data_IF_096910311426
#
_entry.id   IF_096910311426
#
_cell.length_a   1.000
_cell.length_b   1.000
_cell.length_c   1.000
_cell.angle_alpha   90.00
_cell.angle_beta   90.00
_cell.angle_gamma   90.00
#
_symmetry.space_group_name_H-M   'P 1'
#
loop_
_entity.id
_entity.type
_entity.pdbx_description
1 polymer ?
#
# COMPACT_ATOMS: atom_id res chain seq x y z
N UNK A 1 50.95 -32.66 27.20
CA UNK A 1 49.52 -32.72 27.20
C UNK A 1 48.81 -31.80 27.98
N UNK A 2 48.10 -30.57 26.42
CA UNK A 2 46.89 -29.60 26.85
C UNK A 2 47.01 -28.74 25.85
N UNK A 3 47.39 -29.23 24.41
CA UNK A 3 46.31 -28.46 23.70
C UNK A 3 45.22 -29.53 23.12
N UNK A 4 44.95 -30.70 23.27
CA UNK A 4 43.69 -31.17 22.57
C UNK A 4 42.63 -30.45 23.75
N UNK A 5 42.64 -30.16 24.63
CA UNK A 5 41.68 -29.87 25.38
C UNK A 5 41.12 -28.39 25.26
N UNK A 6 41.59 -27.68 24.29
CA UNK A 6 41.63 -26.69 23.58
C UNK A 6 40.34 -27.09 22.14
N UNK A 7 41.05 -28.17 21.78
CA UNK A 7 40.32 -28.44 20.29
C UNK A 7 39.16 -29.13 20.45
N UNK A 8 38.97 -29.79 21.62
CA UNK A 8 37.79 -30.65 22.34
C UNK A 8 36.98 -29.30 22.79
N UNK A 9 36.91 -28.33 23.24
CA UNK A 9 36.42 -27.17 23.64
C UNK A 9 35.99 -26.10 22.38
N UNK A 10 36.58 -26.34 21.54
CA UNK A 10 36.39 -25.23 20.32
C UNK A 10 35.39 -26.20 19.55
N UNK A 11 35.84 -28.06 19.54
CA UNK A 11 34.37 -28.66 19.07
C UNK A 11 33.46 -28.84 19.29
N UNK A 12 33.03 -28.79 20.77
CA UNK A 12 31.49 -28.59 21.39
C UNK A 12 30.80 -27.50 21.14
N UNK A 13 32.24 -26.58 21.57
CA UNK A 13 31.25 -24.93 21.19
C UNK A 13 30.90 -24.71 20.19
N UNK A 14 31.50 -24.97 18.85
CA UNK A 14 30.89 -24.73 17.21
C UNK A 14 29.81 -25.71 17.48
N UNK A 15 29.36 -27.34 18.02
CA UNK A 15 28.54 -28.17 17.56
C UNK A 15 27.14 -27.32 18.43
N UNK A 16 27.48 -26.79 19.49
CA UNK A 16 26.16 -26.46 19.78
C UNK A 16 25.63 -25.17 19.17
N UNK A 17 26.45 -24.07 18.68
CA UNK A 17 26.12 -23.05 18.20
C UNK A 17 25.47 -23.05 17.01
N UNK A 18 25.70 -24.57 16.08
CA UNK A 18 24.73 -24.94 15.06
C UNK A 18 23.77 -25.78 15.14
N UNK A 19 24.08 -26.56 16.29
CA UNK A 19 22.34 -27.27 16.90
C UNK A 19 21.64 -25.90 17.56
N UNK A 20 21.90 -25.23 18.17
CA UNK A 20 21.12 -23.20 18.56
C UNK A 20 20.89 -23.04 17.35
N UNK A 21 21.58 -22.96 16.11
CA UNK A 21 21.14 -22.21 15.03
C UNK A 21 20.03 -22.99 14.60
N UNK A 22 19.68 -24.39 14.48
CA UNK A 22 19.14 -25.25 13.34
C UNK A 22 17.70 -25.35 14.61
N UNK A 23 17.60 -25.50 15.47
CA UNK A 23 16.64 -25.19 16.51
C UNK A 23 15.51 -23.71 16.48
N UNK A 24 17.02 -22.38 16.25
CA UNK A 24 15.65 -21.71 15.79
C UNK A 24 14.78 -21.30 14.79
N UNK A 25 15.66 -22.15 13.65
CA UNK A 25 15.40 -22.57 11.99
C UNK A 25 14.37 -23.09 11.34
N UNK A 26 13.52 -23.92 12.98
CA UNK A 26 12.72 -24.87 12.80
C UNK A 26 11.61 -24.38 13.07
N UNK A 27 10.86 -23.24 12.81
CA UNK A 27 9.37 -22.72 13.14
C UNK A 27 8.51 -23.07 11.47
N UNK A 28 8.50 -24.91 11.54
CA UNK A 28 7.85 -24.92 10.45
C UNK A 28 6.10 -24.01 10.86
N UNK A 29 6.03 -23.14 9.62
CA UNK A 29 4.35 -22.83 9.44
C UNK A 29 3.99 -24.06 8.48
N UNK A 30 3.46 -24.46 9.63
CA UNK A 30 2.09 -25.27 9.23
C UNK A 30 0.71 -24.45 9.08
N UNK A 31 0.76 -23.65 8.25
CA UNK A 31 -0.96 -23.00 7.96
C UNK A 31 -0.85 -23.80 6.97
N UNK A 32 -1.84 -24.71 7.80
CA UNK A 32 -3.01 -25.73 7.02
C UNK A 32 -4.40 -24.55 7.02
N UNK A 33 -4.03 -23.04 5.76
CA UNK A 33 -5.36 -22.17 6.07
C UNK A 33 -6.29 -22.82 5.42
N UNK A 34 -7.13 -23.67 6.51
CA UNK A 34 -8.46 -23.87 5.91
C UNK A 34 -9.16 -22.23 6.64
N UNK A 35 -8.93 -20.99 5.97
CA UNK A 35 -9.86 -20.11 5.86
C UNK A 35 -11.23 -20.39 5.25
N UNK A 36 -12.00 -21.08 5.87
CA UNK A 36 -13.23 -21.11 5.92
C UNK A 36 -13.26 -19.41 6.57
N UNK A 37 -14.18 -18.51 5.76
CA UNK A 37 -14.43 -17.19 6.62
C UNK A 37 -15.24 -17.73 8.00
N UNK A 38 -15.07 -16.82 9.16
CA UNK A 38 -15.29 -17.47 10.21
C UNK A 38 -16.73 -16.96 10.17
N UNK A 39 -17.87 -17.81 10.20
CA UNK A 39 -19.45 -17.85 9.97
C UNK A 39 -19.18 -16.72 11.23
N UNK A 40 -19.79 -15.17 11.56
CA UNK A 40 -20.10 -15.04 12.25
C UNK A 40 -21.41 -15.78 13.20
N UNK A 41 -20.63 -16.32 14.12
CA UNK A 41 -22.10 -16.63 14.78
C UNK A 41 -22.69 -15.56 15.14
N UNK A 42 -23.89 -15.63 14.65
CA UNK A 42 -25.09 -14.17 14.91
C UNK A 42 -25.03 -14.30 16.59
N UNK A 43 -25.12 -13.50 17.05
CA UNK A 43 -25.03 -13.01 18.23
C UNK A 43 -26.84 -12.85 18.14
N UNK A 44 -27.32 -14.15 19.48
CA UNK A 44 -28.89 -14.08 19.21
C UNK A 44 -28.91 -12.88 19.58
N UNK A 45 -29.58 -12.37 18.13
CA UNK A 45 -30.91 -11.23 18.15
C UNK A 45 -32.18 -12.12 18.38
N UNK A 46 -32.36 -11.89 19.69
CA UNK A 46 -33.73 -12.63 20.05
C UNK A 46 -35.44 -11.28 19.69
N UNK A 47 -34.80 -10.60 18.72
CA UNK A 47 -35.82 -9.44 18.18
C UNK A 47 -35.54 -10.09 16.56
N UNK A 48 -36.29 -10.56 16.05
CA UNK A 48 -36.57 -10.99 14.62
C UNK A 48 -36.70 -9.15 14.34
N UNK A 49 -35.56 -8.74 13.31
CA UNK A 49 -35.88 -7.54 12.88
C UNK A 49 -37.07 -7.49 11.99
N UNK A 50 -38.33 -7.25 12.40
CA UNK A 50 -39.34 -6.71 11.46
C UNK A 50 -39.20 -6.40 10.31
N UNK A 51 -38.73 -6.79 9.47
CA UNK A 51 -38.60 -6.66 8.11
C UNK A 51 -39.24 -5.54 7.87
N UNK A 52 -38.91 -4.20 7.89
CA UNK A 52 -39.47 -3.21 7.37
C UNK A 52 -39.31 -3.26 5.98
N UNK A 53 -40.37 -3.60 4.71
CA UNK A 53 -40.32 -3.31 3.23
C UNK A 53 -39.79 -2.19 3.16
N UNK A 54 -38.33 -2.12 3.18
CA UNK A 54 -37.65 -1.52 2.35
C UNK A 54 -37.88 -0.98 1.40
N UNK A 55 -38.67 0.15 0.44
CA UNK A 55 -38.64 -0.20 -0.70
C UNK A 55 -37.45 0.23 -1.69
N UNK A 56 -36.93 -1.01 -1.61
CA UNK A 56 -35.52 -1.05 -2.41
C UNK A 56 -35.67 -0.25 -4.11
N UNK A 57 -36.31 -0.65 -4.59
CA UNK A 57 -36.61 -0.57 -5.81
C UNK A 57 -36.65 0.93 -6.18
N UNK A 58 -37.30 2.31 -5.26
CA UNK A 58 -37.36 3.60 -5.52
C UNK A 58 -35.75 4.20 -4.96
N UNK A 59 -35.68 3.74 -3.84
CA UNK A 59 -33.86 3.82 -3.37
C UNK A 59 -32.86 3.33 -4.72
N UNK A 60 -33.04 2.59 -4.99
CA UNK A 60 -32.06 2.00 -5.86
C UNK A 60 -32.35 2.97 -7.24
N UNK A 61 -33.63 3.89 -7.66
CA UNK A 61 -33.78 4.31 -8.70
C UNK A 61 -32.99 5.67 -8.59
N UNK A 62 -33.78 6.56 -6.95
CA UNK A 62 -33.28 7.88 -6.73
C UNK A 62 -31.79 7.73 -6.89
N UNK A 63 -31.08 6.64 -6.22
CA UNK A 63 -29.63 6.52 -6.01
C UNK A 63 -28.73 7.40 -7.69
N UNK A 64 -29.41 5.89 -8.70
CA UNK A 64 -29.18 5.71 -10.14
C UNK A 64 -29.06 7.35 -10.82
N UNK A 65 -30.37 7.66 -10.82
CA UNK A 65 -30.85 8.76 -11.15
C UNK A 65 -30.05 10.15 -10.23
N UNK A 66 -29.59 10.50 -9.45
CA UNK A 66 -28.67 11.41 -8.34
C UNK A 66 -27.20 11.25 -9.16
N UNK A 67 -26.45 10.25 -9.71
CA UNK A 67 -25.27 10.27 -10.12
C UNK A 67 -25.51 11.01 -11.68
N UNK A 68 -24.42 12.00 -11.26
CA UNK A 68 -24.21 13.22 -12.48
C UNK A 68 -22.82 13.17 -13.23
N UNK A 69 -23.12 13.13 -14.41
CA UNK A 69 -21.43 13.05 -15.17
C UNK A 69 -20.70 14.43 -15.41
N UNK A 70 -21.84 15.61 -15.26
CA UNK A 70 -20.52 16.57 -14.77
C UNK A 70 -19.74 16.75 -13.36
N UNK A 71 -20.75 16.70 -12.50
CA UNK A 71 -20.01 16.34 -11.29
C UNK A 71 -18.43 15.54 -11.41
N UNK A 72 -18.66 14.26 -11.74
CA UNK A 72 -17.81 13.40 -11.96
C UNK A 72 -16.52 13.82 -13.22
N UNK A 73 -16.98 14.86 -14.18
CA UNK A 73 -15.97 15.41 -14.70
C UNK A 73 -15.44 16.17 -14.22
N UNK A 74 -16.02 17.39 -13.31
CA UNK A 74 -15.46 18.23 -12.22
C UNK A 74 -14.52 17.70 -11.36
N UNK A 75 -14.77 16.96 -10.80
CA UNK A 75 -13.72 15.26 -9.71
C UNK A 75 -12.86 15.26 -10.25
N UNK A 76 -12.75 14.86 -11.41
CA UNK A 76 -11.71 13.93 -11.87
C UNK A 76 -10.72 15.67 -12.60
N UNK A 77 -11.40 16.16 -12.90
CA UNK A 77 -10.12 17.45 -13.35
C UNK A 77 -9.68 17.86 -12.04
N UNK A 78 -10.37 17.90 -10.56
CA UNK A 78 -10.01 18.64 -9.64
C UNK A 78 -8.92 17.47 -8.53
N UNK A 79 -9.03 16.81 -8.92
CA UNK A 79 -8.10 15.68 -8.53
C UNK A 79 -6.75 15.36 -9.03
N UNK A 80 -6.88 15.77 -10.53
CA UNK A 80 -5.31 15.29 -11.22
C UNK A 80 -4.62 16.53 -11.99
N UNK A 81 -5.14 17.75 -10.67
CA UNK A 81 -4.46 18.83 -10.91
C UNK A 81 -2.85 19.24 -11.09
N UNK A 82 -2.80 18.14 -9.73
CA UNK A 82 -1.07 17.91 -9.21
C UNK A 82 -1.40 16.83 -9.15
N UNK A 83 0.31 15.96 -9.21
CA UNK A 83 0.52 14.51 -8.91
C UNK A 83 1.19 14.22 -7.35
N UNK A 84 -0.44 13.81 -6.85
CA UNK A 84 -0.30 13.33 -5.54
C UNK A 84 -0.35 12.32 -5.42
N UNK A 85 1.50 11.81 -5.51
CA UNK A 85 2.16 10.78 -4.97
C UNK A 85 1.77 10.19 -3.44
N UNK A 86 1.19 9.15 -2.95
CA UNK A 86 1.83 8.82 -1.69
C UNK A 86 2.75 9.39 -0.53
N UNK A 87 2.34 10.22 0.84
CA UNK A 87 3.04 10.35 1.24
C UNK A 87 3.68 12.06 1.34
N UNK A 88 3.18 12.54 0.07
CA UNK A 88 3.34 13.67 -0.65
C UNK A 88 2.22 14.78 0.46
N UNK A 89 2.85 16.45 -0.34
CA UNK A 89 1.64 17.83 0.20
C UNK A 89 0.69 17.21 -0.20
N UNK A 90 0.75 16.91 -2.10
CA UNK A 90 -0.63 16.87 -2.63
C UNK A 90 -1.34 16.12 -2.61
N UNK A 91 -1.15 14.66 -1.94
CA UNK A 91 -1.84 14.13 -1.49
C UNK A 91 -2.61 14.16 -0.49
N UNK A 92 -2.23 15.17 0.66
CA UNK A 92 -2.58 15.56 1.65
C UNK A 92 -3.82 16.38 1.38
N UNK A 93 -3.64 16.93 0.09
CA UNK A 93 -4.51 17.94 -0.43
C UNK A 93 -5.72 17.40 -0.98
N UNK A 94 -5.39 16.38 -1.51
CA UNK A 94 -6.90 15.51 -2.06
C UNK A 94 -7.19 14.91 -1.05
N UNK A 95 -6.76 14.17 0.25
CA UNK A 95 -7.53 13.73 1.22
C UNK A 95 -8.40 15.01 2.40
N UNK A 96 -7.98 16.43 1.54
CA UNK A 96 -8.56 17.38 2.48
C UNK A 96 -10.29 17.54 2.03
N UNK A 97 -9.45 17.39 0.46
CA UNK A 97 -10.84 17.78 -0.22
C UNK A 97 -11.77 17.21 -0.28
N UNK A 98 -11.59 15.45 -0.45
CA UNK A 98 -12.35 14.61 -0.44
C UNK A 98 -13.05 14.47 1.33
N UNK A 99 -12.68 14.92 2.20
CA UNK A 99 -12.65 14.71 3.54
C UNK A 99 -14.19 16.06 3.49
N UNK A 100 -13.79 17.53 3.04
CA UNK A 100 -14.56 18.43 3.39
C UNK A 100 -15.89 18.26 2.08
N UNK A 101 -15.77 17.23 0.98
CA UNK A 101 -17.04 17.15 0.30
C UNK A 101 -17.79 15.81 0.76
N UNK A 102 -17.59 15.27 1.65
CA UNK A 102 -17.95 14.31 2.71
C UNK A 102 -18.61 15.29 3.71
N UNK A 103 -18.09 15.94 4.34
CA UNK A 103 -18.92 16.19 5.32
C UNK A 103 -19.81 17.46 4.68
N UNK A 104 -19.69 17.90 3.94
CA UNK A 104 -21.05 18.74 3.00
C UNK A 104 -21.38 17.98 2.57
N UNK A 105 -21.70 16.98 2.21
CA UNK A 105 -22.76 15.55 1.32
C UNK A 105 -23.55 15.47 2.92
N UNK A 106 -23.00 15.46 4.37
CA UNK A 106 -24.04 14.95 5.48
C UNK A 106 -23.68 13.73 5.60
N UNK A 107 -22.19 13.54 5.50
CA UNK A 107 -21.66 11.95 5.93
C UNK A 107 -21.24 12.20 7.44
N UNK A 108 -21.72 11.32 8.54
CA UNK A 108 -21.54 11.44 9.83
C UNK A 108 -20.02 10.75 10.11
N UNK A 109 -19.42 11.45 10.88
CA UNK A 109 -17.85 11.00 11.65
C UNK A 109 -16.97 10.48 10.59
N UNK A 110 -17.04 11.91 10.05
CA UNK A 110 -16.10 11.69 8.94
C UNK A 110 -14.10 12.80 9.57
N UNK A 111 -13.66 11.59 9.18
CA UNK A 111 -12.11 11.91 9.68
C UNK A 111 -11.06 11.06 8.97
N UNK A 112 -10.02 11.43 9.02
CA UNK A 112 -8.60 10.77 8.42
C UNK A 112 -8.26 10.01 9.18
N UNK A 113 -7.52 9.36 9.01
CA UNK A 113 -6.69 8.08 9.84
C UNK A 113 -5.03 8.08 8.95
N UNK A 114 -4.26 7.93 9.73
CA UNK A 114 -2.62 8.12 9.68
C UNK A 114 -1.92 7.36 9.86
N UNK A 115 -1.04 6.88 8.93
CA UNK A 115 -0.33 5.64 9.67
C UNK A 115 0.97 5.80 9.21
N UNK A 116 1.92 5.44 10.13
CA UNK A 116 3.68 5.80 9.25
C UNK A 116 3.73 4.22 8.73
N UNK A 117 4.15 4.40 7.59
CA UNK A 117 4.44 3.41 6.56
C UNK A 117 6.03 3.58 5.90
N UNK A 118 6.85 2.53 5.68
CA UNK A 118 7.96 2.81 5.08
C UNK A 118 7.47 2.99 3.34
N UNK A 119 7.69 4.34 3.00
CA UNK A 119 7.63 4.19 1.40
C UNK A 119 9.23 4.67 0.80
N UNK A 120 8.74 4.19 -0.43
CA UNK A 120 10.28 4.03 -1.32
C UNK A 120 10.07 5.69 -2.53
N UNK A 121 10.74 6.03 -2.60
CA UNK A 121 11.11 7.17 -3.82
C UNK A 121 12.37 7.34 -4.34
N UNK A 122 12.77 7.30 -5.47
CA UNK A 122 13.64 7.60 -6.53
C UNK A 122 14.64 8.86 -5.20
N UNK A 123 16.42 8.45 -5.85
CA UNK A 123 17.05 9.70 -5.21
C UNK A 123 16.66 10.96 -6.41
N UNK A 124 16.17 12.12 -6.49
CA UNK A 124 15.93 13.12 -7.56
C UNK A 124 17.12 14.28 -7.60
N UNK A 125 18.24 13.60 -6.76
CA UNK A 125 19.25 14.45 -7.34
C UNK A 125 20.40 13.57 -7.71
N UNK A 126 20.43 12.08 -7.53
CA UNK A 126 20.74 11.23 -8.68
C UNK A 126 19.39 10.21 -8.72
N UNK A 127 18.95 10.39 -10.13
CA UNK A 127 18.17 9.88 -10.95
C UNK A 127 18.69 8.19 -11.60
N UNK A 128 17.69 7.48 -11.53
CA UNK A 128 18.20 6.36 -11.95
C UNK A 128 18.31 6.82 -13.09
N UNK A 129 19.21 5.33 -14.06
CA UNK A 129 18.77 4.97 -15.30
C UNK A 129 19.53 3.60 -16.02
N UNK A 130 19.09 3.51 -16.94
CA UNK A 130 19.76 2.25 -17.87
C UNK A 130 20.65 2.20 -18.67
N UNK A 131 21.92 1.03 -18.99
CA UNK A 131 22.59 1.16 -19.90
C UNK A 131 22.53 -0.31 -20.29
N UNK A 132 22.84 -0.13 -21.83
CA UNK A 132 23.29 -0.85 -22.67
C UNK A 132 24.67 -1.07 -23.07
N UNK A 133 25.08 -2.41 -22.54
CA UNK A 133 26.42 -2.27 -22.77
C UNK A 133 26.84 -3.62 -23.75
N UNK A 134 27.80 -3.08 -24.80
CA UNK A 134 28.46 -4.43 -25.14
C UNK A 134 29.49 -5.30 -24.94
N UNK A 135 29.89 -6.38 -25.71
CA UNK A 135 30.40 -7.16 -25.53
C UNK A 135 31.79 -7.20 -24.15
N UNK A 136 32.31 -5.82 -24.45
CA UNK A 136 33.31 -5.32 -23.79
C UNK A 136 32.84 -4.50 -22.29
N UNK A 137 31.83 -4.57 -22.14
CA UNK A 137 31.28 -3.75 -20.51
C UNK A 137 30.88 -1.98 -20.72
N UNK A 138 31.32 -1.78 -22.37
CA UNK A 138 30.94 -0.43 -22.64
C UNK A 138 29.96 0.13 -23.16
N UNK A 139 29.34 0.83 -22.58
CA UNK A 139 27.91 1.76 -22.55
C UNK A 139 27.70 2.33 -24.14
N UNK A 140 26.76 1.56 -24.71
CA UNK A 140 26.38 1.49 -26.40
C UNK A 140 25.21 2.80 -26.25
N UNK A 141 24.83 2.36 -25.44
CA UNK A 141 23.35 3.61 -24.65
C UNK A 141 23.12 3.89 -23.59
N UNK A 142 22.86 4.92 -23.10
CA UNK A 142 22.04 5.19 -21.72
C UNK A 142 21.17 6.03 -22.08
N UNK A 143 19.87 5.42 -20.72
CA UNK A 143 18.94 6.23 -20.74
C UNK A 143 18.88 7.29 -19.82
N UNK A 144 18.26 8.49 -19.81
CA UNK A 144 18.13 9.63 -19.68
C UNK A 144 17.38 9.37 -17.96
N UNK A 145 17.95 9.29 -16.88
CA UNK A 145 17.20 9.50 -15.78
C UNK A 145 16.01 10.30 -15.13
N UNK A 146 15.50 11.23 -16.13
CA UNK A 146 14.57 12.11 -16.03
C UNK A 146 13.58 12.29 -16.97
N UNK A 147 12.71 11.76 -17.35
CA UNK A 147 12.01 12.07 -18.71
C UNK A 147 11.68 13.21 -18.90
N UNK A 148 12.16 13.62 -20.26
CA UNK A 148 11.62 15.53 -20.71
C UNK A 148 9.64 15.36 -20.43
N UNK A 149 9.38 16.82 -20.50
CA UNK A 149 7.97 17.03 -20.26
C UNK A 149 7.26 16.62 -21.43
N UNK A 150 6.57 16.19 -21.57
CA UNK A 150 5.34 15.64 -22.42
C UNK A 150 4.82 16.98 -23.69
N UNK A 151 4.32 18.10 -22.30
CA UNK A 151 3.46 19.16 -22.48
C UNK A 151 4.11 20.22 -21.37
N UNK A 152 4.98 21.07 -21.76
CA UNK A 152 5.91 21.51 -20.84
C UNK A 152 4.63 22.60 -19.91
N UNK A 153 3.83 22.62 -20.29
CA UNK A 153 2.48 23.75 -19.70
C UNK A 153 2.06 23.02 -18.50
N UNK A 154 2.38 21.35 -18.70
CA UNK A 154 1.12 20.73 -18.06
C UNK A 154 2.08 19.94 -16.63
N UNK A 155 3.77 19.94 -16.76
CA UNK A 155 4.29 19.76 -16.25
C UNK A 155 4.76 20.27 -14.69
N UNK A 156 4.13 19.66 -13.93
CA UNK A 156 4.55 20.39 -12.49
C UNK A 156 5.93 20.89 -12.26
N UNK A 157 6.18 21.67 -11.25
CA UNK A 157 7.25 22.41 -11.28
C UNK A 157 8.26 21.80 -10.59
N UNK A 158 9.74 21.22 -10.52
CA UNK A 158 10.65 20.61 -10.09
C UNK A 158 10.28 20.66 -8.14
#
# INVERSE_FOLDING_TARGET
MKAWIGFLALGIGVALFVAGAVMLGIGISKDKSSNGCPRFTESPSTIAPTAIPFETEEITTLIRGKVDVDRIRENLRNFTVEPHQAGTTANIKVADSIMARWQSAGLQNVHTVAYDVLLSYPDFANPNFMSIMDKDEKAVYTSEGVSPPIIPSEQNSK
#
